data_IF_119872114187
#
_entry.id   IF_119872114187
#
_cell.length_a   1.000
_cell.length_b   1.000
_cell.length_c   1.000
_cell.angle_alpha   90.00
_cell.angle_beta   90.00
_cell.angle_gamma   90.00
#
_symmetry.space_group_name_H-M   'P 1'
#
loop_
_entity.id
_entity.type
_entity.pdbx_description
1 polymer ?
#
# COMPACT_ATOMS: atom_id res chain seq x y z
N UNK A 1 5.73 18.51 15.45
CA UNK A 1 5.13 17.42 14.60
C UNK A 1 5.35 15.96 15.38
N UNK A 2 4.72 15.37 15.64
CA UNK A 2 5.17 13.69 15.87
C UNK A 2 5.05 12.83 14.61
N UNK A 3 6.00 12.29 14.66
CA UNK A 3 5.89 10.82 13.20
C UNK A 3 5.81 10.28 14.00
N UNK A 4 5.29 9.28 13.28
CA UNK A 4 4.66 7.89 13.66
C UNK A 4 4.19 6.73 12.69
N UNK A 5 2.87 6.08 12.68
CA UNK A 5 2.65 5.49 11.91
C UNK A 5 1.01 5.37 12.53
N UNK A 6 0.38 5.91 11.41
CA UNK A 6 -0.99 5.44 11.55
C UNK A 6 -1.61 4.17 10.83
N UNK A 7 -2.09 3.24 11.70
CA UNK A 7 -2.92 1.98 11.32
C UNK A 7 -4.17 1.77 10.46
N UNK A 8 -4.36 1.14 9.57
CA UNK A 8 -5.49 0.87 8.45
C UNK A 8 -5.70 -0.69 8.74
N UNK A 9 -6.70 -1.16 8.92
CA UNK A 9 -7.14 -2.88 8.51
C UNK A 9 -7.99 -2.73 7.37
N UNK A 10 -7.40 -3.88 6.16
CA UNK A 10 -8.27 -4.16 5.24
C UNK A 10 -9.07 -5.73 6.23
N UNK A 11 -10.23 -5.27 6.37
CA UNK A 11 -10.42 -7.19 6.91
C UNK A 11 -10.34 -8.26 6.41
N UNK A 12 -9.97 -9.04 7.03
CA UNK A 12 -9.71 -10.68 6.79
C UNK A 12 -8.34 -10.34 5.50
N UNK A 13 -8.34 -9.44 4.98
CA UNK A 13 -7.43 -9.11 3.75
C UNK A 13 -5.58 -8.69 4.70
N UNK A 14 -5.62 -7.66 5.33
CA UNK A 14 -4.00 -7.14 5.92
C UNK A 14 -4.33 -6.25 6.73
N UNK A 15 -3.13 -5.61 7.53
CA UNK A 15 -2.94 -4.31 8.14
C UNK A 15 -1.73 -3.49 7.52
N UNK A 16 -1.91 -2.37 7.49
CA UNK A 16 -1.52 -1.57 6.76
C UNK A 16 -1.00 -0.07 7.76
N UNK A 17 0.25 -0.06 8.16
CA UNK A 17 0.48 0.74 8.52
C UNK A 17 1.29 1.96 7.64
N UNK A 18 1.00 3.40 7.69
CA UNK A 18 1.03 4.15 6.94
C UNK A 18 1.84 5.40 7.66
N UNK A 19 3.05 5.90 6.84
CA UNK A 19 3.16 6.84 7.48
C UNK A 19 2.75 8.32 7.63
N UNK A 20 2.98 8.57 9.12
CA UNK A 20 1.82 10.00 9.75
C UNK A 20 2.30 10.82 10.57
N UNK A 21 2.21 11.87 10.42
CA UNK A 21 2.24 12.93 11.01
C UNK A 21 1.14 13.74 11.82
N UNK A 22 1.69 13.60 13.56
CA UNK A 22 -0.14 14.66 14.25
C UNK A 22 0.72 15.71 14.77
N UNK A 23 0.07 16.62 14.71
CA UNK A 23 0.07 17.90 15.89
C UNK A 23 0.61 17.25 17.08
N UNK A 24 1.33 18.43 18.03
CA UNK A 24 1.32 17.89 19.48
C UNK A 24 1.06 19.58 20.15
N UNK A 25 -0.35 19.09 21.08
CA UNK A 25 -0.75 20.41 21.30
C UNK A 25 0.08 20.71 22.37
N UNK A 26 -0.12 22.53 23.06
CA UNK A 26 0.90 22.95 24.23
C UNK A 26 0.60 21.80 25.32
N UNK A 27 -0.70 21.39 25.58
CA UNK A 27 -1.05 20.43 26.48
C UNK A 27 -0.80 19.08 26.41
N UNK A 28 0.33 18.67 25.15
CA UNK A 28 0.36 17.30 25.35
C UNK A 28 -0.49 16.16 24.29
N UNK A 29 -1.59 16.77 23.80
CA UNK A 29 -2.56 16.38 23.28
C UNK A 29 -2.10 16.01 22.02
N UNK A 30 -2.69 15.13 21.10
CA UNK A 30 -2.16 14.41 19.73
C UNK A 30 -3.61 14.49 18.83
N UNK A 31 -3.46 15.15 17.90
CA UNK A 31 -4.23 15.74 17.13
C UNK A 31 -3.87 15.78 15.62
N UNK A 32 -4.84 15.04 14.83
CA UNK A 32 -4.16 14.77 14.08
C UNK A 32 -5.68 15.42 13.04
N UNK A 33 -4.51 16.13 12.10
CA UNK A 33 -5.44 17.50 11.15
C UNK A 33 -5.64 17.16 9.64
N UNK A 34 -5.13 16.03 9.37
CA UNK A 34 -5.02 15.34 7.82
C UNK A 34 -6.80 15.21 7.84
N UNK A 35 -7.66 15.21 6.93
CA UNK A 35 -9.06 15.17 6.55
C UNK A 35 -9.11 13.29 6.10
N UNK A 36 -9.70 12.86 6.73
CA UNK A 36 -9.89 11.45 6.70
C UNK A 36 -11.00 11.43 5.48
N UNK A 37 -10.72 9.72 4.57
CA UNK A 37 -11.69 10.22 2.94
C UNK A 37 -13.12 9.15 3.78
N UNK A 38 -13.62 8.69 4.84
CA UNK A 38 -14.52 7.89 5.54
C UNK A 38 -15.19 8.75 6.54
N UNK A 39 -14.84 9.96 6.35
CA UNK A 39 -14.94 10.42 7.85
C UNK A 39 -14.76 10.02 9.09
N UNK A 40 -13.83 9.35 9.54
CA UNK A 40 -13.30 8.86 10.56
C UNK A 40 -12.84 9.97 11.63
N UNK A 41 -13.38 9.68 12.71
CA UNK A 41 -13.12 10.76 14.10
C UNK A 41 -11.81 10.57 14.83
N UNK A 42 -11.41 9.48 14.51
CA UNK A 42 -10.50 9.09 15.14
C UNK A 42 -9.40 7.71 14.87
N UNK A 43 -7.94 7.93 14.46
CA UNK A 43 -7.29 6.93 13.85
C UNK A 43 -6.60 6.27 15.72
N UNK A 44 -6.07 5.49 15.06
CA UNK A 44 -4.72 4.38 15.84
C UNK A 44 -3.54 4.97 15.09
N UNK A 45 -2.95 5.72 16.37
CA UNK A 45 -1.51 6.29 16.15
C UNK A 45 -0.69 5.29 16.89
N UNK A 46 0.59 4.84 16.35
CA UNK A 46 2.11 4.72 16.80
C UNK A 46 2.67 5.27 16.44
N UNK A 47 3.55 6.37 17.84
CA UNK A 47 4.26 7.17 18.00
C UNK A 47 5.55 6.25 17.13
N UNK A 48 6.61 7.14 16.68
CA UNK A 48 7.70 6.60 16.06
C UNK A 48 8.95 7.60 16.12
N UNK A 49 9.25 7.90 17.57
CA UNK A 49 10.00 9.52 17.91
C UNK A 49 11.75 9.12 16.88
N UNK A 50 12.14 7.98 16.38
CA UNK A 50 12.76 7.96 15.46
C UNK A 50 13.23 8.57 14.12
N UNK A 51 11.75 8.80 13.80
CA UNK A 51 11.57 8.77 12.38
C UNK A 51 10.90 10.57 12.61
N UNK A 52 11.99 10.75 11.05
CA UNK A 52 11.55 12.56 10.97
C UNK A 52 11.25 12.04 9.44
N UNK A 53 10.17 13.10 8.85
CA UNK A 53 9.76 13.40 7.61
C UNK A 53 11.11 13.91 6.96
N UNK A 54 11.97 13.20 5.94
CA UNK A 54 13.07 13.95 5.23
C UNK A 54 12.45 14.46 4.07
N UNK A 55 11.17 14.78 3.78
CA UNK A 55 11.08 15.26 2.13
C UNK A 55 10.82 14.12 1.07
N UNK A 56 10.78 12.85 1.59
CA UNK A 56 10.42 11.89 0.71
C UNK A 56 9.44 10.68 1.04
N UNK A 57 8.60 10.51 0.59
CA UNK A 57 7.32 9.68 0.38
C UNK A 57 8.11 8.35 1.11
N UNK A 58 7.59 7.81 2.45
CA UNK A 58 7.95 6.75 3.20
C UNK A 58 6.77 5.67 2.70
N UNK A 59 7.50 4.51 2.40
CA UNK A 59 6.41 3.67 1.94
C UNK A 59 5.89 3.06 3.05
N UNK A 60 4.49 2.42 3.14
CA UNK A 60 3.58 1.96 3.98
C UNK A 60 4.16 -0.08 4.56
N UNK A 61 4.49 -0.46 5.76
CA UNK A 61 4.20 -1.13 6.05
C UNK A 61 3.05 -1.88 5.90
N UNK A 62 2.99 -3.28 5.03
CA UNK A 62 2.05 -3.77 4.68
C UNK A 62 2.22 -4.97 5.21
N UNK A 63 1.04 -5.73 6.32
CA UNK A 63 1.32 -6.94 6.44
C UNK A 63 0.05 -7.97 6.01
N UNK A 64 -0.09 -9.13 5.57
CA UNK A 64 -1.12 -9.75 5.11
C UNK A 64 -1.89 -10.21 6.63
N UNK A 65 -2.96 -10.37 6.74
CA UNK A 65 -3.49 -11.11 7.94
C UNK A 65 -3.03 -12.91 8.03
N UNK A 66 -3.09 -12.95 6.61
CA UNK A 66 -3.06 -14.77 6.75
C UNK A 66 -2.45 -15.19 5.09
N UNK A 67 -2.07 -15.98 4.67
CA UNK A 67 -1.22 -16.54 3.81
C UNK A 67 -2.27 -16.53 2.67
N UNK A 68 -2.18 -15.72 1.67
CA UNK A 68 -2.94 -15.78 0.73
C UNK A 68 -1.79 -15.26 -0.45
N UNK A 69 -1.90 -15.35 -1.67
CA UNK A 69 -0.86 -15.27 -2.21
C UNK A 69 -1.19 -13.94 -3.20
N UNK A 70 -2.53 -13.89 -3.64
CA UNK A 70 -2.86 -12.25 -3.59
C UNK A 70 -2.88 -11.37 -3.36
N UNK A 71 -2.78 -11.71 -1.83
CA UNK A 71 -2.65 -10.39 -0.82
C UNK A 71 -1.70 -10.27 -1.28
N UNK A 72 -0.36 -11.55 -0.93
CA UNK A 72 1.36 -10.75 -1.14
C UNK A 72 1.61 -9.97 -2.24
N UNK A 73 0.85 -10.48 -3.85
CA UNK A 73 1.05 -9.89 -4.67
C UNK A 73 0.55 -8.74 -4.89
N UNK A 74 -0.35 -8.31 -4.15
CA UNK A 74 -1.09 -6.78 -4.05
C UNK A 74 -0.31 -5.87 -3.22
N UNK A 75 0.58 -6.27 -2.00
CA UNK A 75 1.65 -5.86 -1.57
C UNK A 75 3.03 -5.49 -2.53
N UNK A 76 3.41 -6.14 -2.60
CA UNK A 76 4.47 -6.45 -3.46
C UNK A 76 4.08 -5.45 -4.80
N UNK A 77 3.03 -5.10 -5.49
CA UNK A 77 3.12 -4.22 -6.43
C UNK A 77 2.47 -2.66 -5.98
N UNK A 78 2.34 -2.69 -4.63
CA UNK A 78 2.07 -1.38 -4.41
C UNK A 78 3.73 -1.12 -3.49
N UNK A 79 4.17 -2.09 -2.86
CA UNK A 79 6.33 -1.38 -3.03
C UNK A 79 6.83 -0.87 -4.18
N UNK A 80 6.40 -1.43 -5.62
CA UNK A 80 6.84 -1.90 -6.40
C UNK A 80 6.75 -0.24 -7.07
N UNK A 81 5.22 -0.06 -7.27
CA UNK A 81 4.95 1.17 -7.19
C UNK A 81 5.92 2.65 -6.58
N UNK A 82 5.56 2.35 -5.17
CA UNK A 82 6.20 3.49 -4.12
C UNK A 82 7.94 3.64 -4.33
N UNK A 83 8.56 2.31 -4.99
CA UNK A 83 9.95 2.25 -5.54
C UNK A 83 10.31 3.04 -6.33
N UNK A 84 9.06 2.94 -7.85
CA UNK A 84 9.01 3.70 -8.82
C UNK A 84 9.06 5.46 -8.78
N UNK A 85 7.64 5.53 -8.16
CA UNK A 85 7.56 7.15 -7.65
C UNK A 85 9.05 8.01 -6.82
N UNK A 86 9.41 7.37 -5.54
CA UNK A 86 11.05 7.43 -5.22
C UNK A 86 11.77 7.33 -5.95
N UNK A 87 11.86 7.12 -7.06
CA UNK A 87 13.68 6.90 -8.34
C UNK A 87 14.11 8.12 -8.30
N UNK A 88 15.40 8.28 -8.48
CA UNK A 88 15.97 9.30 -8.39
C UNK A 88 15.74 10.75 -7.78
N UNK A 89 15.31 11.63 -8.88
CA UNK A 89 15.45 13.03 -8.52
C UNK A 89 13.53 13.22 -8.21
N UNK A 90 12.74 11.93 -8.49
CA UNK A 90 11.18 12.31 -8.14
C UNK A 90 11.20 12.00 -6.68
N UNK A 91 12.36 11.65 -5.87
CA UNK A 91 11.79 11.97 -4.11
C UNK A 91 11.89 12.57 -3.36
N UNK A 92 12.35 14.02 -4.30
CA UNK A 92 12.47 15.34 -4.25
C UNK A 92 10.93 16.12 -4.59
N UNK A 93 10.45 15.87 -5.67
CA UNK A 93 9.02 16.12 -5.72
C UNK A 93 7.88 15.99 -4.79
N UNK A 94 6.94 16.78 -5.11
CA UNK A 94 5.91 17.48 -4.19
C UNK A 94 4.53 17.56 -4.93
N UNK A 95 3.97 16.87 -5.08
CA UNK A 95 2.44 16.84 -5.67
C UNK A 95 2.24 16.20 -6.79
N UNK A 96 1.37 16.71 -8.39
CA UNK A 96 2.08 16.03 -9.30
C UNK A 96 3.76 15.84 -10.29
N UNK A 97 3.79 14.81 -9.77
CA UNK A 97 5.10 13.42 -9.88
C UNK A 97 4.77 13.14 -11.63
N UNK A 98 5.70 13.42 -12.38
CA UNK A 98 5.73 13.12 -13.53
C UNK A 98 5.93 12.13 -13.77
N UNK A 99 6.04 10.79 -14.12
CA UNK A 99 6.31 8.93 -14.28
C UNK A 99 6.12 8.78 -15.40
N UNK A 100 7.22 8.28 -16.17
CA UNK A 100 6.82 7.63 -17.78
C UNK A 100 6.12 6.79 -17.18
N UNK A 101 5.13 6.52 -18.43
CA UNK A 101 4.00 5.90 -18.44
C UNK A 101 4.55 4.25 -18.39
N UNK A 102 5.55 3.54 -19.08
CA UNK A 102 5.96 2.08 -19.26
C UNK A 102 6.45 1.81 -18.02
N UNK A 103 6.72 3.02 -16.90
CA UNK A 103 7.51 2.13 -15.84
C UNK A 103 6.56 2.20 -14.50
N UNK A 104 5.53 2.53 -14.93
CA UNK A 104 4.26 2.96 -13.80
C UNK A 104 2.84 1.97 -14.24
N UNK A 105 2.37 2.00 -15.55
CA UNK A 105 1.40 1.65 -15.98
C UNK A 105 1.20 -0.35 -16.29
N UNK A 106 2.04 -0.54 -15.97
CA UNK A 106 2.19 -2.29 -15.93
C UNK A 106 1.59 -2.57 -13.97
N UNK A 107 2.55 -1.88 -13.38
CA UNK A 107 2.55 -2.21 -12.04
C UNK A 107 0.72 -1.12 -11.30
N UNK A 108 0.64 0.01 -12.19
CA UNK A 108 -0.85 -0.11 -11.65
C UNK A 108 -2.05 -1.10 -11.99
N UNK A 109 -1.70 -1.31 -13.27
CA UNK A 109 -2.66 -2.32 -14.17
C UNK A 109 -2.25 -3.86 -12.96
N UNK A 110 -1.43 -4.33 -12.40
CA UNK A 110 -1.30 -5.32 -11.56
C UNK A 110 -1.82 -5.12 -10.21
N UNK A 111 -1.86 -3.96 -9.60
CA UNK A 111 -2.45 -3.54 -8.56
C UNK A 111 -3.89 -3.55 -8.55
N UNK A 112 -4.39 -2.96 -9.48
CA UNK A 112 -5.94 -2.91 -9.68
C UNK A 112 -6.33 -4.52 -10.16
N UNK A 113 -5.69 -5.35 -10.90
CA UNK A 113 -5.85 -6.18 -10.94
C UNK A 113 -6.51 -7.15 -9.42
N UNK A 114 -5.30 -7.39 -9.26
CA UNK A 114 -4.88 -7.77 -7.45
C UNK A 114 -6.00 -7.63 -6.45
N UNK A 115 -6.16 -6.20 -6.58
CA UNK A 115 -7.43 -5.07 -5.27
C UNK A 115 -8.60 -5.53 -6.14
N UNK A 116 -8.94 -5.96 -7.18
CA UNK A 116 -10.41 -6.34 -7.32
C UNK A 116 -10.62 -7.68 -7.33
N UNK A 117 -9.40 -8.37 -7.51
CA UNK A 117 -10.02 -10.25 -7.16
C UNK A 117 -9.85 -10.01 -5.45
N UNK A 118 -9.43 -9.24 -4.69
CA UNK A 118 -9.29 -9.40 -3.26
C UNK A 118 -10.79 -8.64 -3.16
N UNK A 119 -11.35 -7.50 -3.01
CA UNK A 119 -12.84 -6.87 -3.14
C UNK A 119 -13.61 -7.51 -3.82
N UNK A 120 -13.64 -8.48 -4.89
CA UNK A 120 -14.56 -9.82 -5.09
C UNK A 120 -14.52 -10.33 -4.14
N UNK A 121 -13.58 -10.60 -2.83
CA UNK A 121 -13.93 -11.77 -2.27
C UNK A 121 -12.94 -13.52 -2.40
N UNK A 122 -12.02 -13.02 -3.74
CA UNK A 122 -11.50 -14.44 -3.93
C UNK A 122 -9.94 -14.55 -3.30
N UNK A 123 -9.69 -15.54 -3.33
CA UNK A 123 -8.38 -16.07 -3.09
C UNK A 123 -7.49 -16.51 -3.97
N UNK A 124 -6.14 -17.00 -3.70
CA UNK A 124 -5.03 -17.27 -4.41
C UNK A 124 -5.70 -19.05 -5.01
N UNK A 125 -6.55 -19.71 -4.43
CA UNK A 125 -7.30 -21.24 -4.38
C UNK A 125 -8.42 -21.18 -5.12
N UNK A 126 -9.11 -19.91 -5.35
CA UNK A 126 -10.41 -19.87 -5.91
C UNK A 126 -9.98 -19.40 -7.63
N UNK A 127 -10.73 -19.48 -8.65
CA UNK A 127 -10.91 -19.33 -10.02
C UNK A 127 -10.33 -18.14 -10.30
N UNK A 128 -9.12 -17.68 -11.40
CA UNK A 128 -8.71 -16.26 -11.42
C UNK A 128 -9.74 -15.72 -12.10
N UNK A 129 -10.01 -14.48 -11.53
CA UNK A 129 -10.54 -12.84 -12.25
C UNK A 129 -10.67 -13.11 -13.64
N UNK A 130 -9.78 -13.43 -14.26
CA UNK A 130 -9.37 -13.01 -15.61
C UNK A 130 -10.56 -14.04 -16.21
N UNK A 131 -11.06 -15.08 -15.73
CA UNK A 131 -12.51 -15.70 -16.62
C UNK A 131 -12.15 -17.30 -16.80
N UNK A 132 -10.69 -17.27 -17.29
CA UNK A 132 -9.86 -18.78 -17.76
C UNK A 132 -10.53 -19.87 -17.26
N UNK A 133 -11.05 -19.90 -15.96
CA UNK A 133 -11.53 -20.91 -15.11
C UNK A 133 -10.48 -21.69 -14.19
N UNK A 134 -8.95 -21.59 -14.14
CA UNK A 134 -8.13 -22.17 -13.39
C UNK A 134 -7.85 -21.18 -12.29
N UNK A 135 -7.06 -21.89 -11.13
CA UNK A 135 -7.07 -21.47 -9.91
C UNK A 135 -6.09 -20.25 -10.31
N UNK A 136 -6.60 -18.97 -9.55
CA UNK A 136 -5.10 -17.92 -9.45
C UNK A 136 -3.93 -18.33 -9.67
N UNK A 137 -3.33 -18.98 -8.09
CA UNK A 137 -1.59 -19.97 -8.44
C UNK A 137 -1.57 -20.28 -9.32
N UNK A 138 -2.27 -20.53 -10.18
CA UNK A 138 -2.32 -21.43 -11.11
C UNK A 138 -2.11 -20.79 -12.81
N UNK A 139 -2.58 -19.81 -12.49
CA UNK A 139 -3.20 -18.73 -13.50
C UNK A 139 -1.97 -17.25 -13.81
N UNK A 140 -2.73 -16.30 -13.38
CA UNK A 140 -1.63 -15.13 -13.30
C UNK A 140 -0.63 -15.43 -12.13
N UNK A 141 -1.04 -15.73 -11.15
CA UNK A 141 0.34 -16.14 -9.92
C UNK A 141 1.21 -16.22 -10.35
N UNK A 142 1.79 -17.15 -11.67
CA UNK A 142 3.25 -17.73 -11.71
C UNK A 142 4.07 -15.77 -12.33
N UNK A 143 2.94 -15.32 -13.20
CA UNK A 143 3.49 -14.18 -13.77
C UNK A 143 3.83 -13.56 -12.80
N UNK A 144 3.07 -13.30 -11.75
CA UNK A 144 3.43 -11.82 -10.81
C UNK A 144 4.32 -12.29 -9.44
N UNK A 145 4.64 -13.75 -10.09
CA UNK A 145 5.45 -13.80 -8.60
C UNK A 145 6.92 -13.90 -9.60
N UNK A 146 7.19 -14.10 -10.96
CA UNK A 146 8.07 -13.83 -11.50
C UNK A 146 8.43 -12.30 -11.85
N UNK A 147 7.49 -11.33 -11.71
CA UNK A 147 7.36 -10.02 -12.05
C UNK A 147 8.40 -9.35 -10.37
N UNK A 148 7.77 -10.07 -9.71
CA UNK A 148 7.92 -9.49 -7.97
C UNK A 148 9.12 -9.93 -7.57
N UNK A 149 9.91 -11.47 -8.15
CA UNK A 149 11.03 -11.92 -7.55
C UNK A 149 12.12 -11.25 -8.16
N UNK A 150 12.66 -10.28 -8.97
CA UNK A 150 13.20 -9.32 -9.04
C UNK A 150 13.53 -8.14 -8.58
#
# INVERSE_FOLDING_TARGET
MLCGWQIWEWPHVMVEAEFHAVWVSPEGQLIDITPKTHGEATILFVPDARRTYTGAVTDNVRLPVRDDLLVRHFIKASEAIVQVMNRGERTAQYGQVSVPAHEIEPLLRAQSFLGQSISSGLRDHDPCLCGRGSKYKRCHGPGFEALFSK
#
